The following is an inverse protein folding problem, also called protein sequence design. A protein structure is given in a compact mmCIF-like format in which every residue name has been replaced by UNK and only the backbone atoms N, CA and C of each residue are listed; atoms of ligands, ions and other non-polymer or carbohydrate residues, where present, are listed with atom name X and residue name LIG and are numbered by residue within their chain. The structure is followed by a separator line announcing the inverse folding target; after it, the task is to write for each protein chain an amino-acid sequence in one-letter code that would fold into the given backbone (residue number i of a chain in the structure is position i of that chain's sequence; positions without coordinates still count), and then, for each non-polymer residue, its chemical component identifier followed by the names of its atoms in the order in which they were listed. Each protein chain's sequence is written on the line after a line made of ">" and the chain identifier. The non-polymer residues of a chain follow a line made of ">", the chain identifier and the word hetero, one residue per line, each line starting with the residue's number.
data_IF_571716820073
#
_entry.id   IF_571716820073
#
_cell.length_a   1.000
_cell.length_b   1.000
_cell.length_c   1.000
_cell.angle_alpha   90.00
_cell.angle_beta   90.00
_cell.angle_gamma   90.00
#
_symmetry.space_group_name_H-M   'P 1'
#
loop_
_entity.id
_entity.type
_entity.pdbx_description
1 polymer ?
#
# COMPACT_ATOMS: atom_id res chain seq x y z
N UNK A 1 -42.52 30.79 -0.97
CA UNK A 1 -41.12 31.61 -1.78
C UNK A 1 -39.94 30.83 -1.06
N UNK A 2 -40.31 31.17 0.39
CA UNK A 2 -38.76 30.88 1.20
C UNK A 2 -38.82 29.35 1.49
N UNK A 3 -39.93 28.60 1.67
CA UNK A 3 -39.82 26.93 1.91
C UNK A 3 -39.33 25.94 0.35
N UNK A 4 -40.04 26.75 -0.49
CA UNK A 4 -39.29 26.06 -2.34
C UNK A 4 -37.69 26.15 -2.24
N UNK A 5 -37.29 27.42 -1.91
CA UNK A 5 -35.63 27.89 -2.00
C UNK A 5 -34.77 26.70 -1.45
N UNK A 6 -35.56 26.60 0.02
CA UNK A 6 -34.99 25.28 1.14
C UNK A 6 -34.52 24.44 0.77
N UNK A 7 -35.70 23.95 0.30
CA UNK A 7 -36.19 22.39 -0.22
C UNK A 7 -34.74 22.22 -1.57
N UNK A 8 -35.14 23.34 -2.93
CA UNK A 8 -34.52 23.55 -3.57
C UNK A 8 -32.53 22.98 -3.14
N UNK A 9 -32.16 24.24 -2.31
CA UNK A 9 -31.04 24.20 -1.32
C UNK A 9 -30.49 22.90 -0.90
N UNK A 10 -31.58 22.20 -0.31
CA UNK A 10 -31.24 20.55 0.34
C UNK A 10 -31.07 19.68 -0.65
N UNK A 11 -31.91 19.46 -1.86
CA UNK A 11 -31.53 18.59 -2.96
C UNK A 11 -30.23 19.52 -3.35
N UNK A 12 -29.76 20.30 -4.09
CA UNK A 12 -28.50 20.31 -4.30
C UNK A 12 -27.31 20.03 -3.23
N UNK A 13 -27.78 20.28 -2.24
CA UNK A 13 -26.67 19.65 -1.14
C UNK A 13 -26.74 18.26 -1.23
N UNK A 14 -27.36 17.59 -1.36
CA UNK A 14 -27.48 16.17 -0.96
C UNK A 14 -27.19 15.49 -2.30
N UNK A 15 -27.37 16.22 -3.46
CA UNK A 15 -26.64 15.84 -4.34
C UNK A 15 -25.06 16.20 -5.05
N UNK A 16 -24.93 16.93 -4.40
CA UNK A 16 -23.34 17.08 -4.23
C UNK A 16 -22.39 16.80 -3.07
N UNK A 17 -23.11 16.08 -1.85
CA UNK A 17 -22.74 15.25 -0.69
C UNK A 17 -22.93 13.69 -1.34
N UNK A 18 -24.04 13.12 -2.45
CA UNK A 18 -23.75 11.88 -3.03
C UNK A 18 -22.93 11.74 -4.20
N UNK A 19 -22.76 12.93 -4.61
CA UNK A 19 -21.40 13.05 -6.28
C UNK A 19 -20.10 12.99 -5.45
N UNK A 20 -19.72 13.94 -4.47
CA UNK A 20 -18.47 13.61 -3.25
C UNK A 20 -18.51 12.12 -2.94
N UNK A 21 -19.37 11.92 -2.42
CA UNK A 21 -19.36 9.96 -2.02
C UNK A 21 -18.81 8.98 -3.40
N UNK A 22 -19.40 8.94 -4.33
CA UNK A 22 -19.65 8.53 -5.71
C UNK A 22 -18.27 9.03 -6.32
N UNK A 23 -17.41 10.09 -6.15
CA UNK A 23 -16.26 10.66 -6.83
C UNK A 23 -15.31 9.46 -5.78
N UNK A 24 -15.00 9.65 -4.75
CA UNK A 24 -14.37 8.68 -4.09
C UNK A 24 -14.11 7.20 -4.37
N UNK A 25 -15.58 6.47 -4.78
CA UNK A 25 -15.56 5.36 -5.05
C UNK A 25 -14.25 5.45 -6.63
N UNK A 26 -15.17 6.15 -7.59
CA UNK A 26 -14.20 6.28 -8.92
C UNK A 26 -13.16 6.56 -8.34
N UNK A 27 -12.64 7.03 -8.06
CA UNK A 27 -11.28 7.25 -7.73
C UNK A 27 -10.55 6.04 -7.53
N UNK A 28 -10.48 5.22 -6.51
CA UNK A 28 -10.20 3.59 -6.12
C UNK A 28 -10.44 2.88 -7.17
N UNK A 29 -11.27 2.78 -8.07
CA UNK A 29 -11.00 2.32 -9.11
C UNK A 29 -10.88 2.30 -10.15
N UNK A 30 -10.50 3.83 -10.28
CA UNK A 30 -9.40 4.13 -11.58
C UNK A 30 -8.14 3.93 -10.73
N UNK A 31 -7.14 3.67 -10.00
CA UNK A 31 -6.62 3.73 -9.18
C UNK A 31 -5.88 1.82 -9.82
N UNK A 32 -6.75 1.03 -9.24
CA UNK A 32 -6.99 -0.40 -9.60
C UNK A 32 -7.25 -0.54 -11.33
N UNK A 33 -7.48 0.36 -12.42
CA UNK A 33 -7.43 0.08 -13.49
C UNK A 33 -6.14 0.60 -14.34
N UNK A 34 -6.06 1.81 -14.08
CA UNK A 34 -4.68 2.55 -14.54
C UNK A 34 -3.71 2.82 -13.91
N UNK A 35 -3.61 2.63 -12.81
CA UNK A 35 -2.71 2.29 -11.90
C UNK A 35 -1.51 1.47 -12.52
N UNK A 36 0.24 1.83 -12.15
CA UNK A 36 1.24 1.30 -12.28
C UNK A 36 1.44 0.00 -10.90
N UNK A 37 1.25 -1.38 -12.38
CA UNK A 37 1.05 -2.80 -10.96
C UNK A 37 2.55 -2.76 -10.58
N UNK A 38 2.68 -2.75 -9.37
CA UNK A 38 4.39 -3.06 -8.51
C UNK A 38 3.94 -4.08 -7.37
N UNK A 39 4.41 -5.29 -7.78
CA UNK A 39 4.75 -6.57 -6.69
C UNK A 39 5.78 -6.07 -5.61
N UNK A 40 5.06 -6.25 -4.33
CA UNK A 40 5.90 -6.34 -3.08
C UNK A 40 5.75 -7.30 -2.32
N UNK A 41 7.02 -7.69 -1.49
CA UNK A 41 7.53 -8.64 -1.03
C UNK A 41 6.86 -8.25 0.60
N UNK A 42 6.27 -9.31 1.14
CA UNK A 42 5.49 -9.23 2.05
C UNK A 42 6.32 -9.88 3.59
N UNK A 43 6.45 -9.12 4.82
CA UNK A 43 7.70 -10.01 5.24
C UNK A 43 7.39 -11.11 5.99
N UNK A 44 8.46 -12.39 6.43
CA UNK A 44 7.36 -13.79 6.66
C UNK A 44 6.78 -13.49 7.97
N UNK A 45 5.43 -13.21 8.23
CA UNK A 45 4.93 -13.27 9.65
C UNK A 45 3.99 -14.69 9.46
N UNK A 46 3.96 -15.04 10.53
CA UNK A 46 3.44 -16.51 10.62
C UNK A 46 1.99 -16.62 10.30
N UNK A 47 1.65 -17.53 9.38
CA UNK A 47 0.51 -17.54 8.30
C UNK A 47 -0.81 -17.75 9.50
N UNK A 48 -0.74 -18.06 10.65
CA UNK A 48 -1.42 -18.46 11.53
C UNK A 48 -2.04 -17.08 11.80
N UNK A 49 -1.49 -16.29 11.11
CA UNK A 49 -2.05 -15.04 11.98
C UNK A 49 -3.00 -13.88 10.90
N UNK A 50 -2.35 -14.57 9.67
CA UNK A 50 -3.83 -13.94 8.65
C UNK A 50 -5.54 -14.42 8.39
N UNK A 51 -5.67 -15.33 9.01
CA UNK A 51 -6.96 -15.56 9.24
C UNK A 51 -7.79 -15.90 10.33
N UNK A 52 -7.61 -14.88 11.39
CA UNK A 52 -7.96 -15.10 12.74
C UNK A 52 -9.10 -14.03 13.37
N UNK A 53 -9.33 -13.41 12.11
CA UNK A 53 -10.59 -12.06 12.24
C UNK A 53 -10.71 -10.95 11.34
N UNK A 54 -11.47 -10.40 11.05
CA UNK A 54 -11.72 -8.78 10.20
C UNK A 54 -10.68 -8.00 9.49
N UNK A 55 -9.13 -8.56 9.07
CA UNK A 55 -8.16 -8.15 8.44
C UNK A 55 -6.99 -8.79 8.92
N UNK A 56 -5.86 -8.65 7.80
CA UNK A 56 -4.63 -9.63 7.62
C UNK A 56 -3.64 -8.23 8.00
N UNK A 57 -2.51 -8.61 8.79
CA UNK A 57 -2.04 -7.33 8.91
C UNK A 57 -0.47 -7.72 8.21
N UNK A 58 -0.39 -6.76 7.10
CA UNK A 58 0.78 -7.26 6.11
C UNK A 58 1.88 -5.97 6.49
N UNK A 59 3.24 -6.40 6.51
CA UNK A 59 4.90 -6.02 6.40
C UNK A 59 5.15 -6.31 5.21
N UNK A 60 5.92 -5.09 4.19
CA UNK A 60 6.17 -4.85 3.62
C UNK A 60 8.21 -5.02 3.49
N UNK A 61 9.02 -5.34 2.68
CA UNK A 61 10.33 -5.04 2.63
C UNK A 61 10.57 -3.64 2.74
N UNK A 62 9.80 -3.03 1.97
CA UNK A 62 9.96 -0.91 1.79
C UNK A 62 9.22 -0.52 2.77
N UNK A 63 9.08 -0.94 3.80
CA UNK A 63 8.35 -0.11 4.98
C UNK A 63 9.05 0.48 5.92
N UNK A 64 10.53 -0.12 5.80
CA UNK A 64 12.19 -0.39 6.58
C UNK A 64 13.30 0.33 5.48
N UNK A 65 13.17 1.80 5.42
CA UNK A 65 13.99 2.46 5.05
C UNK A 65 15.06 2.71 5.33
N UNK A 66 16.56 2.53 5.22
CA UNK A 66 17.61 3.28 5.60
C UNK A 66 18.07 4.78 5.32
N UNK A 67 17.91 5.22 6.96
CA UNK A 67 17.90 7.02 6.50
C UNK A 67 19.37 7.49 5.38
N UNK A 68 20.35 6.11 5.14
CA UNK A 68 21.40 6.87 3.85
C UNK A 68 20.32 6.60 2.85
N UNK A 69 19.13 5.96 2.78
CA UNK A 69 18.47 6.37 1.13
C UNK A 69 17.72 7.48 1.20
N UNK A 70 17.49 8.03 2.34
CA UNK A 70 16.90 9.10 2.31
C UNK A 70 17.85 10.72 1.99
N UNK A 71 17.23 11.03 0.62
CA UNK A 71 18.19 11.57 -0.17
C UNK A 71 18.33 13.44 0.75
N UNK A 72 17.27 13.76 1.17
CA UNK A 72 16.91 15.55 1.70
C UNK A 72 16.37 15.25 3.04
N UNK A 73 17.53 14.95 4.15
CA UNK A 73 17.78 14.88 5.48
C UNK A 73 17.84 16.33 5.89
N UNK A 74 17.17 16.51 6.79
CA UNK A 74 16.94 18.03 7.69
C UNK A 74 18.28 18.49 8.48
N UNK A 75 18.96 19.15 8.17
CA UNK A 75 20.26 19.73 9.02
C UNK A 75 20.17 19.83 10.75
N UNK A 76 20.62 18.68 11.37
CA UNK A 76 20.75 19.33 12.66
C UNK A 76 19.65 18.86 13.49
N UNK A 77 18.61 17.91 12.69
CA UNK A 77 17.60 17.24 13.42
C UNK A 77 18.28 15.60 13.07
N UNK A 78 18.21 14.84 14.66
CA UNK A 78 18.34 14.05 14.84
C UNK A 78 17.00 12.93 14.90
N UNK A 79 16.28 13.20 14.77
CA UNK A 79 14.14 13.01 14.81
C UNK A 79 13.64 12.71 14.29
N UNK A 80 12.77 11.82 12.86
CA UNK A 80 11.41 12.33 11.81
C UNK A 80 10.56 13.07 12.64
N UNK A 81 10.22 13.92 11.82
CA UNK A 81 8.82 14.57 12.21
C UNK A 81 7.46 13.82 11.53
N UNK A 82 6.45 13.75 12.20
CA UNK A 82 5.41 13.59 11.46
C UNK A 82 5.04 13.77 10.05
N UNK A 83 5.23 12.87 9.40
CA UNK A 83 5.24 13.42 7.69
C UNK A 83 4.95 12.48 6.48
N UNK A 84 4.61 12.95 5.40
CA UNK A 84 4.45 12.55 4.20
C UNK A 84 5.91 12.08 4.02
N UNK A 85 6.17 10.82 3.30
CA UNK A 85 7.31 10.20 2.77
C UNK A 85 7.33 9.95 1.31
N UNK A 86 7.98 10.42 0.63
CA UNK A 86 8.00 9.48 -1.00
C UNK A 86 9.01 8.55 -1.11
N UNK A 87 8.87 7.37 -1.20
CA UNK A 87 9.91 6.33 -1.74
C UNK A 87 9.71 5.41 -3.05
N UNK A 88 11.11 5.51 -3.78
CA UNK A 88 11.13 5.24 -5.02
C UNK A 88 11.36 3.69 -4.52
N UNK A 89 10.45 3.34 -5.82
CA UNK A 89 10.79 1.61 -5.83
C UNK A 89 11.50 1.18 -7.52
N UNK A 90 11.78 0.09 -7.59
CA UNK A 90 12.35 -0.20 -8.71
C UNK A 90 12.04 -1.99 -8.69
N UNK A 91 11.92 -2.38 -9.88
CA UNK A 91 11.54 -3.50 -10.21
C UNK A 91 13.26 -4.35 -9.84
N UNK A 92 13.40 -4.87 -9.46
CA UNK A 92 14.77 -6.41 -9.42
C UNK A 92 14.52 -7.80 -9.92
N UNK A 93 15.50 -8.42 -10.35
CA UNK A 93 15.37 -9.42 -11.42
C UNK A 93 14.77 -10.63 -10.68
N UNK A 94 14.09 -10.89 -9.49
CA UNK A 94 13.41 -11.25 -8.88
C UNK A 94 11.68 -11.32 -8.80
N UNK A 95 11.71 -10.21 -9.76
CA UNK A 95 9.77 -9.67 -9.88
C UNK A 95 9.37 -8.62 -8.88
N UNK A 96 10.16 -8.36 -7.70
CA UNK A 96 9.49 -7.46 -6.61
C UNK A 96 10.29 -6.15 -6.87
N UNK A 97 9.53 -5.17 -6.36
CA UNK A 97 9.64 -3.47 -6.52
C UNK A 97 10.27 -3.42 -5.10
N UNK A 98 11.73 -3.28 -4.84
CA UNK A 98 12.32 -2.50 -3.60
C UNK A 98 12.97 -1.18 -4.10
N UNK A 99 12.67 -0.67 -2.50
CA UNK A 99 12.88 0.42 -2.18
C UNK A 99 14.33 0.98 -2.42
N UNK A 100 14.89 1.89 -3.43
CA UNK A 100 15.84 2.56 -4.10
C UNK A 100 16.76 4.24 -3.22
N UNK A 101 15.59 4.51 -3.06
CA UNK A 101 15.51 6.32 -2.48
C UNK A 101 14.45 6.56 -2.06
N UNK A 102 14.28 7.30 -0.81
CA UNK A 102 13.43 8.13 -0.27
C UNK A 102 13.31 9.58 -0.42
N UNK A 103 12.37 9.93 0.05
CA UNK A 103 12.30 11.90 0.41
C UNK A 103 11.63 11.96 1.20
N UNK A 104 11.89 12.55 2.77
CA UNK A 104 10.50 13.64 3.04
C UNK A 104 9.83 14.62 2.76
N UNK A 105 8.40 14.70 2.36
CA UNK A 105 7.87 15.58 1.45
C UNK A 105 7.43 14.86 0.67
N UNK A 106 8.30 15.21 -0.50
CA UNK A 106 8.10 15.22 -1.94
C UNK A 106 9.24 15.04 -2.53
N UNK A 107 9.31 14.05 -3.68
CA UNK A 107 10.42 13.67 -4.08
C UNK A 107 10.83 14.86 -5.15
N UNK A 108 12.10 14.84 -5.45
CA UNK A 108 12.79 16.05 -6.29
C UNK A 108 12.77 16.32 -7.61
N UNK A 109 12.12 14.78 -8.10
CA UNK A 109 12.49 14.41 -9.60
C UNK A 109 11.14 13.43 -9.45
N UNK A 110 10.34 13.51 -10.92
CA UNK A 110 9.21 12.54 -10.84
C UNK A 110 10.08 11.32 -10.98
N UNK A 111 9.41 10.05 -10.77
CA UNK A 111 10.20 8.73 -11.09
C UNK A 111 10.49 8.44 -12.69
N UNK A 112 11.45 8.10 -12.79
CA UNK A 112 11.65 7.57 -14.77
C UNK A 112 10.53 6.29 -15.03
N UNK A 113 10.35 6.28 -15.93
CA UNK A 113 9.19 5.18 -16.58
C UNK A 113 9.50 4.05 -15.91
N UNK A 114 10.97 3.13 -15.55
CA UNK A 114 11.14 2.00 -15.11
C UNK A 114 11.09 1.98 -13.92
N UNK A 115 10.93 3.02 -13.22
CA UNK A 115 10.71 3.44 -11.61
C UNK A 115 9.00 3.93 -11.53
N UNK A 116 8.91 3.75 -9.77
CA UNK A 116 7.81 4.60 -9.20
C UNK A 116 7.62 4.52 -8.04
N UNK A 117 7.65 6.08 -7.48
CA UNK A 117 7.16 7.03 -7.02
C UNK A 117 5.70 6.23 -5.70
N UNK A 118 6.33 6.04 -4.24
CA UNK A 118 4.99 5.13 -3.62
C UNK A 118 5.00 6.42 -2.66
N UNK A 119 3.62 7.16 -2.12
CA UNK A 119 3.80 7.89 -1.67
C UNK A 119 3.40 7.14 0.14
N UNK A 120 4.25 7.52 1.15
CA UNK A 120 3.61 6.90 2.65
C UNK A 120 3.56 7.69 3.39
N UNK A 121 3.58 7.38 4.64
CA UNK A 121 3.42 8.61 5.79
C UNK A 121 4.56 7.72 7.09
N UNK A 122 5.21 8.80 7.78
CA UNK A 122 6.22 8.61 8.52
C UNK A 122 6.02 9.08 9.73
N UNK A 123 5.91 8.61 11.33
CA UNK A 123 5.42 9.09 12.31
C UNK A 123 6.75 9.74 13.17
N UNK A 124 6.41 10.72 14.01
CA UNK A 124 7.88 10.99 14.81
C UNK A 124 7.97 9.97 15.62
N UNK A 125 9.66 11.04 15.81
CA UNK A 125 10.37 10.01 16.67
C UNK A 125 11.18 9.52 16.05
N UNK A 126 11.55 8.70 14.86
CA UNK A 126 12.27 7.96 14.47
C UNK A 126 13.69 8.20 14.70
N UNK A 127 15.04 7.61 14.56
CA UNK A 127 15.79 8.55 14.88
C UNK A 127 16.52 8.83 12.79
N UNK A 128 17.12 9.60 13.04
CA UNK A 128 17.12 9.87 11.75
C UNK A 128 18.60 9.82 11.35
N UNK A 129 19.37 9.41 12.32
CA UNK A 129 21.15 8.92 12.40
C UNK A 129 21.38 7.86 11.63
N UNK A 130 22.32 8.00 10.86
CA UNK A 130 23.27 7.02 9.80
C UNK A 130 23.49 5.68 10.83
N UNK A 131 23.36 4.46 9.67
CA UNK A 131 23.19 3.43 10.63
C UNK A 131 21.69 2.98 10.79
N UNK A 132 20.45 4.25 11.47
CA UNK A 132 19.14 3.71 11.91
C UNK A 132 18.15 3.44 10.60
N UNK A 133 17.14 2.95 10.58
CA UNK A 133 16.16 2.61 10.23
C UNK A 133 14.72 3.37 10.57
N UNK A 134 13.91 3.86 8.91
CA UNK A 134 12.72 4.41 9.50
C UNK A 134 11.76 3.55 9.03
N UNK A 135 10.68 3.79 10.00
CA UNK A 135 9.21 2.95 9.39
C UNK A 135 8.47 3.83 8.60
N UNK A 136 7.53 3.30 7.40
CA UNK A 136 7.02 3.90 6.64
C UNK A 136 5.66 3.18 6.48
N UNK A 137 4.62 4.10 6.59
CA UNK A 137 3.40 3.38 6.43
C UNK A 137 2.83 3.72 5.41
N UNK A 138 1.90 2.77 4.27
CA UNK A 138 1.38 3.63 3.00
C UNK A 138 0.04 3.08 3.17
N UNK A 139 -0.66 2.84 3.89
CA UNK A 139 -1.74 2.72 4.24
C UNK A 139 -2.43 1.40 3.35
N UNK A 140 -1.96 0.32 3.28
CA UNK A 140 -1.93 -1.14 2.35
C UNK A 140 -1.52 -2.15 3.25
N UNK A 141 -0.90 -1.84 4.68
CA UNK A 141 -0.77 -2.86 5.70
C UNK A 141 -1.93 -3.29 6.40
N UNK A 142 -3.21 -3.29 5.84
CA UNK A 142 -4.38 -4.21 5.82
C UNK A 142 -5.17 -4.77 4.26
N UNK A 143 -4.96 -6.00 4.97
CA UNK A 143 -5.95 -6.94 3.86
C UNK A 143 -6.71 -7.48 4.19
N UNK A 144 -7.92 -6.97 3.84
CA UNK A 144 -9.75 -7.81 4.30
C UNK A 144 -9.69 -8.56 3.39
N UNK A 145 -10.08 -10.38 3.99
CA UNK A 145 -10.58 -11.39 3.86
C UNK A 145 -12.12 -11.75 3.53
N UNK A 146 -12.80 -11.51 2.48
CA UNK A 146 -14.27 -12.04 3.04
C UNK A 146 -14.53 -12.83 3.79
N UNK A 147 -15.26 -12.84 5.12
CA UNK A 147 -15.73 -13.79 5.79
C UNK A 147 -16.54 -15.07 4.69
N UNK A 148 -16.13 -16.47 5.41
CA UNK A 148 -15.87 -17.29 4.84
C UNK A 148 -15.18 -18.05 3.74
N UNK A 149 -14.79 -17.13 2.92
CA UNK A 149 -13.34 -17.54 2.04
C UNK A 149 -11.99 -18.04 2.27
N UNK A 150 -11.85 -17.88 3.84
CA UNK A 150 -10.48 -17.99 4.59
C UNK A 150 -10.08 -19.21 4.69
N UNK A 151 -11.29 -20.24 4.64
CA UNK A 151 -11.01 -21.69 4.61
C UNK A 151 -10.68 -22.10 3.30
N UNK A 152 -11.13 -21.58 2.25
CA UNK A 152 -10.64 -21.90 0.95
C UNK A 152 -9.37 -21.80 0.87
N UNK A 153 -9.10 -20.44 0.78
CA UNK A 153 -7.66 -19.88 1.09
C UNK A 153 -6.55 -20.93 1.31
N UNK A 154 -7.01 -21.20 3.15
CA UNK A 154 -5.95 -21.83 3.85
C UNK A 154 -6.18 -23.51 3.69
N UNK A 155 -7.02 -23.87 3.18
CA UNK A 155 -6.86 -25.19 2.50
C UNK A 155 -5.93 -25.44 0.93
N UNK A 156 -6.14 -24.38 0.39
CA UNK A 156 -4.80 -24.52 -1.24
C UNK A 156 -3.89 -23.80 -0.64
N UNK A 157 -3.66 -22.84 0.52
CA UNK A 157 -1.96 -22.81 1.09
C UNK A 157 -1.86 -24.15 1.79
N UNK A 158 -2.60 -24.86 2.75
CA UNK A 158 -1.86 -26.20 3.20
C UNK A 158 -1.44 -26.73 2.34
N UNK A 159 -2.29 -27.19 1.12
CA UNK A 159 -1.87 -28.55 0.49
C UNK A 159 -0.46 -27.60 -0.57
N UNK A 160 -0.26 -26.28 -0.58
CA UNK A 160 0.71 -25.88 -1.12
C UNK A 160 1.73 -25.91 0.27
N UNK A 161 1.80 -25.73 1.19
CA UNK A 161 2.81 -25.50 1.82
C UNK A 161 3.40 -27.22 2.90
N UNK A 162 2.44 -28.00 2.35
CA UNK A 162 2.91 -29.51 2.29
C UNK A 162 3.92 -29.98 1.09
N UNK A 163 3.73 -28.93 -0.11
CA UNK A 163 4.69 -29.83 -0.90
C UNK A 163 5.61 -29.19 -1.20
N UNK A 164 5.79 -27.83 -0.96
CA UNK A 164 6.88 -26.76 -0.68
C UNK A 164 7.84 -26.71 0.10
N UNK A 165 9.29 -26.19 -0.24
CA UNK A 165 10.21 -26.09 0.30
C UNK A 165 10.36 -24.81 1.59
N UNK A 166 10.40 -24.84 2.49
CA UNK A 166 10.12 -23.47 3.61
C UNK A 166 10.70 -22.53 2.77
N UNK A 167 11.67 -22.33 2.19
CA UNK A 167 12.39 -21.32 1.65
C UNK A 167 11.79 -20.32 1.14
N UNK A 168 10.86 -21.35 -0.47
CA UNK A 168 9.95 -20.74 -1.33
C UNK A 168 8.63 -19.65 -0.90
N UNK A 169 8.47 -19.77 0.19
CA UNK A 169 7.30 -19.02 1.30
C UNK A 169 7.58 -17.18 0.73
N UNK A 170 7.17 -16.91 -0.47
CA UNK A 170 7.08 -14.91 -0.33
C UNK A 170 5.88 -14.72 -1.18
N UNK A 171 4.82 -15.01 -0.07
CA UNK A 171 4.06 -14.01 -0.25
C UNK A 171 4.27 -12.67 -0.80
N UNK A 172 3.32 -12.45 -1.66
CA UNK A 172 3.60 -11.05 -2.11
C UNK A 172 2.17 -9.93 -2.45
N UNK A 173 2.00 -9.00 -2.50
CA UNK A 173 0.83 -8.36 -2.57
C UNK A 173 1.44 -7.11 -4.09
N UNK A 174 0.63 -7.37 -4.72
CA UNK A 174 0.68 -6.49 -5.87
C UNK A 174 -0.13 -5.60 -5.66
N UNK A 175 0.27 -4.48 -5.86
CA UNK A 175 -0.12 -3.04 -5.39
C UNK A 175 -0.64 -2.18 -6.91
N UNK A 176 -1.64 -1.59 -7.09
CA UNK A 176 -1.81 -0.60 -8.01
C UNK A 176 -1.22 0.88 -7.88
N UNK A 177 -0.39 1.37 -8.20
CA UNK A 177 0.54 2.79 -7.68
C UNK A 177 -0.04 3.92 -8.79
N UNK A 178 -0.83 4.72 -8.46
CA UNK A 178 -1.41 6.21 -9.47
C UNK A 178 -0.40 6.73 -9.54
N UNK A 179 -0.31 8.10 -10.80
CA UNK A 179 0.23 9.21 -10.57
C UNK A 179 0.60 10.14 -9.04
N UNK A 180 0.22 9.95 -8.31
CA UNK A 180 0.37 10.58 -6.96
C UNK A 180 1.03 9.92 -6.14
N UNK A 181 1.12 8.98 -6.21
CA UNK A 181 1.98 7.78 -5.42
C UNK A 181 0.71 7.21 -4.38
N UNK A 182 0.00 7.28 -5.11
CA UNK A 182 -1.19 6.09 -4.06
C UNK A 182 -1.28 4.95 -4.20
N UNK A 183 -1.03 4.27 -3.26
CA UNK A 183 -1.24 2.64 -3.47
C UNK A 183 -2.57 1.91 -3.24
N UNK A 184 -2.62 1.31 -4.12
CA UNK A 184 -4.19 0.64 -3.69
C UNK A 184 -3.67 -1.14 -4.10
N UNK A 185 -4.42 -1.93 -2.81
CA UNK A 185 -3.55 -3.38 -3.44
C UNK A 185 -4.79 -4.08 -4.11
N UNK A 186 -4.24 -5.03 -4.77
CA UNK A 186 -5.13 -5.10 -6.05
C UNK A 186 -4.97 -6.74 -6.01
N UNK A 187 -4.01 -7.52 -5.57
CA UNK A 187 -4.35 -8.86 -5.52
C UNK A 187 -2.85 -9.29 -4.46
N UNK A 188 -3.35 -10.44 -3.39
CA UNK A 188 -2.49 -11.20 -3.12
C UNK A 188 -1.77 -12.50 -3.71
N UNK A 189 -0.71 -12.58 -3.60
CA UNK A 189 -0.10 -13.81 -4.33
C UNK A 189 0.70 -14.10 -3.82
N UNK A 190 1.22 -15.84 -4.22
CA UNK A 190 1.59 -16.46 -3.77
C UNK A 190 2.91 -17.24 -4.45
N UNK A 191 4.10 -16.94 -4.92
CA UNK A 191 5.56 -16.48 -6.16
C UNK A 191 4.33 -15.95 -7.65
N UNK A 192 4.50 -16.93 -8.42
CA UNK A 192 3.44 -16.59 -9.61
C UNK A 192 1.92 -17.21 -9.62
N UNK A 193 1.24 -17.72 -8.27
CA UNK A 193 -0.04 -17.63 -8.40
C UNK A 193 -0.45 -16.65 -7.36
N UNK A 194 -1.79 -16.16 -8.15
CA UNK A 194 -2.97 -15.43 -7.59
C UNK A 194 -3.82 -15.75 -7.13
N UNK A 195 -3.52 -15.42 -5.36
CA UNK A 195 -4.76 -16.12 -4.15
C UNK A 195 -6.15 -15.17 -4.07
N UNK A 196 -6.11 -14.05 -4.73
CA UNK A 196 -7.29 -13.48 -4.26
C UNK A 196 -6.52 -12.11 -5.61
N UNK A 197 -8.01 -11.72 -5.34
CA UNK A 197 -8.32 -10.41 -6.33
C UNK A 197 -9.48 -9.44 -5.72
N UNK A 198 -8.69 -7.92 -5.46
CA UNK A 198 -10.23 -7.45 -4.98
C UNK A 198 -10.63 -6.54 -5.66
N UNK A 199 -12.49 -6.82 -5.51
CA UNK A 199 -12.91 -6.25 -6.50
C UNK A 199 -13.20 -4.88 -6.99
N UNK A 200 -13.33 -4.46 -8.24
CA UNK A 200 -13.25 -2.84 -8.63
C UNK A 200 -14.47 -2.28 -8.07
N UNK A 201 -15.26 -3.08 -7.41
CA UNK A 201 -16.56 -1.92 -6.63
C UNK A 201 -17.17 -2.62 -5.52
#
# INVERSE_FOLDING_TARGET
>A
MARYKLVVAAIVLALAQIGFLGSMIVGRAAILRDGKEVLLKVEPVDPRDLLRGDYVRLGYDISRIEVEKIANLPQGELTSVEGPVVVRLKKDPDGYWRATSAWLGSAETPAPGDEVDILGHISNGWSLTPGSTVSVDYGIERFYVPEGEGLAIEEEMRKRNADAEPELRSFGIKVAVDSSGTGQIKALMDGDTMLFEEPLY
#
